data_IF_460778210011
#
_entry.id   IF_460778210011
#
_cell.length_a   1.000
_cell.length_b   1.000
_cell.length_c   1.000
_cell.angle_alpha   90.00
_cell.angle_beta   90.00
_cell.angle_gamma   90.00
#
_symmetry.space_group_name_H-M   'P 1'
#
loop_
_entity.id
_entity.type
_entity.pdbx_description
1 polymer ?
#
# COMPACT_ATOMS: atom_id res chain seq x y z
N UNK A 1 35.83 -2.89 3.89
CA UNK A 1 34.37 -2.40 3.49
C UNK A 1 34.14 -2.37 5.49
N UNK A 2 33.95 -3.62 6.17
CA UNK A 2 33.81 -3.60 7.62
C UNK A 2 33.45 -2.90 8.21
N UNK A 3 34.73 -2.28 8.48
CA UNK A 3 35.05 -0.87 9.70
C UNK A 3 33.79 0.66 8.78
N UNK A 4 33.80 0.43 7.08
CA UNK A 4 32.77 1.74 7.18
C UNK A 4 31.47 1.25 7.38
N UNK A 5 31.06 0.16 7.05
CA UNK A 5 29.72 -0.38 7.07
C UNK A 5 29.42 -0.39 8.85
N UNK A 6 30.52 -0.43 9.60
CA UNK A 6 29.93 -0.17 11.47
C UNK A 6 29.62 1.02 11.50
N UNK A 7 30.51 1.95 10.66
CA UNK A 7 30.74 3.42 10.91
C UNK A 7 29.29 4.42 10.77
N UNK A 8 28.81 3.96 9.39
CA UNK A 8 27.79 4.00 9.08
C UNK A 8 26.10 3.55 9.38
N UNK A 9 26.30 2.90 10.08
CA UNK A 9 25.16 2.02 10.80
C UNK A 9 25.12 2.55 12.26
N UNK A 10 26.56 2.70 13.02
CA UNK A 10 26.75 3.66 14.27
C UNK A 10 25.65 4.79 14.32
N UNK A 11 26.26 5.72 12.86
CA UNK A 11 25.94 7.08 12.69
C UNK A 11 24.38 7.07 11.90
N UNK A 12 23.79 5.95 11.59
CA UNK A 12 22.20 5.99 11.36
C UNK A 12 22.02 5.83 12.50
N UNK A 13 22.17 4.81 13.34
CA UNK A 13 21.23 4.53 14.68
C UNK A 13 21.42 5.52 16.10
N UNK A 14 22.35 6.28 15.53
CA UNK A 14 22.76 7.65 16.33
C UNK A 14 21.82 9.04 15.83
N UNK A 15 20.77 8.85 15.09
CA UNK A 15 20.69 10.11 14.43
C UNK A 15 18.60 10.01 14.86
N UNK A 16 18.67 10.94 16.07
CA UNK A 16 17.35 11.65 16.55
C UNK A 16 16.30 11.42 15.47
N UNK A 17 16.96 12.23 14.42
CA UNK A 17 15.70 12.63 13.36
C UNK A 17 15.00 10.75 12.72
N UNK A 18 16.29 9.84 12.20
CA UNK A 18 16.10 8.60 11.97
C UNK A 18 15.21 7.88 13.15
N UNK A 19 15.89 7.57 14.15
CA UNK A 19 14.75 7.51 15.20
C UNK A 19 13.30 7.49 15.46
N UNK A 20 13.33 9.23 15.23
CA UNK A 20 11.94 9.30 15.41
C UNK A 20 10.88 8.94 14.18
N UNK A 21 11.91 8.98 13.34
CA UNK A 21 10.88 8.32 11.84
C UNK A 21 10.21 6.63 11.95
N UNK A 22 11.75 6.09 12.76
CA UNK A 22 11.64 4.72 13.28
C UNK A 22 10.41 4.58 14.39
N UNK A 23 10.25 5.41 15.21
CA UNK A 23 9.11 5.35 16.26
C UNK A 23 7.85 5.88 15.50
N UNK A 24 7.63 6.77 14.56
CA UNK A 24 6.74 6.67 13.78
C UNK A 24 5.94 5.86 12.90
N UNK A 25 7.22 5.21 12.74
CA UNK A 25 7.08 3.48 11.73
C UNK A 25 6.46 2.70 12.45
N UNK A 26 6.48 2.11 13.67
CA UNK A 26 5.83 1.70 14.50
C UNK A 26 4.52 1.83 15.18
N UNK A 27 4.35 3.55 15.13
CA UNK A 27 3.01 4.22 15.62
C UNK A 27 2.05 3.89 15.24
N UNK A 28 2.76 4.32 13.80
CA UNK A 28 1.27 4.22 12.94
C UNK A 28 0.55 2.67 12.22
N UNK A 29 1.33 1.66 12.11
CA UNK A 29 0.72 0.64 11.93
C UNK A 29 0.31 -0.08 13.34
N UNK A 30 0.60 0.41 14.46
CA UNK A 30 0.09 -0.37 15.83
C UNK A 30 -1.19 0.46 15.70
N UNK A 31 -1.68 1.76 15.36
CA UNK A 31 -2.91 2.30 15.30
C UNK A 31 -3.42 1.77 14.38
N UNK A 32 -3.20 1.67 12.90
CA UNK A 32 -4.46 1.15 11.67
C UNK A 32 -4.29 -0.67 12.48
N UNK A 33 -3.51 -0.86 12.96
CA UNK A 33 -4.24 -2.78 13.15
C UNK A 33 -4.89 -2.82 14.51
N UNK A 34 -4.97 -1.75 15.56
CA UNK A 34 -5.30 -1.67 16.79
C UNK A 34 -7.30 -1.15 16.35
N UNK A 35 -6.77 0.26 15.25
CA UNK A 35 -8.43 0.60 14.60
C UNK A 35 -9.44 -0.65 14.18
N UNK A 36 -8.25 -1.17 13.04
CA UNK A 36 -8.89 -2.29 11.62
C UNK A 36 -9.45 -3.65 13.84
N UNK A 37 -8.89 -3.70 14.55
CA UNK A 37 -9.80 -5.05 15.25
C UNK A 37 -10.40 -4.35 16.01
N UNK A 38 -10.59 -2.88 16.41
CA UNK A 38 -11.80 -2.37 17.15
C UNK A 38 -12.98 -2.49 15.77
N UNK A 39 -12.90 -1.84 15.01
CA UNK A 39 -13.86 -1.99 13.78
C UNK A 39 -14.08 -3.15 13.23
N UNK A 40 -14.07 -4.04 13.73
CA UNK A 40 -14.01 -5.54 13.64
C UNK A 40 -14.54 -6.17 14.57
N UNK A 41 -15.66 -5.85 15.30
CA UNK A 41 -15.36 -6.50 16.89
C UNK A 41 -17.73 -6.69 16.39
N UNK A 42 -17.82 -7.93 16.72
CA UNK A 42 -19.19 -8.18 16.90
C UNK A 42 -19.71 -7.02 17.44
N UNK A 43 -21.44 -6.68 16.86
CA UNK A 43 -22.08 -5.58 17.17
C UNK A 43 -22.84 -6.44 18.50
N UNK A 44 -22.91 -5.71 19.78
CA UNK A 44 -23.28 -6.07 20.57
C UNK A 44 -25.02 -6.28 20.67
N UNK A 45 -25.51 -6.95 21.62
CA UNK A 45 -27.29 -7.32 21.64
C UNK A 45 -27.87 -6.08 21.81
N UNK A 46 -27.40 -5.14 22.23
CA UNK A 46 -28.03 -3.97 22.42
C UNK A 46 -27.91 -3.45 20.47
N UNK A 47 -27.01 -3.72 20.00
CA UNK A 47 -26.98 -3.12 18.58
C UNK A 47 -27.74 -3.99 17.45
N UNK A 48 -27.89 -4.90 17.78
CA UNK A 48 -28.17 -5.78 17.14
C UNK A 48 -30.23 -5.97 17.19
N UNK A 49 -30.09 -5.72 18.65
CA UNK A 49 -32.01 -5.20 18.85
C UNK A 49 -32.43 -4.31 18.28
N UNK A 50 -31.26 -2.89 18.09
CA UNK A 50 -31.72 -1.72 17.31
C UNK A 50 -31.51 -1.43 15.97
N UNK A 51 -30.81 -2.48 15.28
CA UNK A 51 -30.44 -2.68 14.01
C UNK A 51 -32.39 -3.72 13.76
N UNK A 52 -32.67 -4.39 14.55
CA UNK A 52 -34.09 -4.84 14.02
C UNK A 52 -35.02 -3.82 14.13
N UNK A 53 -34.70 -3.26 15.35
CA UNK A 53 -36.04 -2.18 15.68
C UNK A 53 -36.30 -1.19 14.21
N UNK A 54 -34.89 -1.29 13.60
CA UNK A 54 -34.64 0.00 12.50
C UNK A 54 -35.46 -0.54 10.99
N UNK A 55 -35.02 -1.92 10.85
CA UNK A 55 -35.41 -2.74 10.17
C UNK A 55 -37.06 -3.14 10.01
N UNK A 56 -37.25 -3.42 11.41
CA UNK A 56 -38.88 -3.06 11.12
C UNK A 56 -39.77 -2.02 10.87
N UNK A 57 -39.22 -1.13 11.39
CA UNK A 57 -39.60 0.25 10.99
C UNK A 57 -39.48 0.85 9.65
N UNK A 58 -38.53 0.54 9.09
CA UNK A 58 -38.31 0.80 7.44
C UNK A 58 -39.40 -0.62 6.71
N UNK A 59 -39.56 -1.71 7.24
CA UNK A 59 -40.83 -2.60 6.65
C UNK A 59 -41.72 -2.34 6.69
N UNK A 60 -42.39 -1.78 7.78
CA UNK A 60 -43.93 -0.89 8.18
C UNK A 60 -43.63 0.24 7.35
N UNK A 61 -42.57 0.99 6.91
CA UNK A 61 -43.17 2.26 5.85
C UNK A 61 -43.69 1.76 4.69
N UNK A 62 -45.40 2.72 4.30
CA UNK A 62 -45.51 2.40 3.37
C UNK A 62 -45.28 2.84 2.24
N UNK A 63 -44.15 3.52 2.17
CA UNK A 63 -42.80 3.42 0.96
C UNK A 63 -42.44 2.15 1.25
N UNK A 64 -41.85 1.16 1.39
CA UNK A 64 -41.32 0.61 1.00
C UNK A 64 -42.69 -1.08 0.83
N UNK A 65 -43.48 -1.03 2.04
CA UNK A 65 -44.60 -1.82 1.26
C UNK A 65 -45.54 -1.60 0.11
N UNK A 66 -45.20 -0.28 -0.51
CA UNK A 66 -45.48 0.01 -2.02
C UNK A 66 -44.19 -0.93 -3.16
N UNK A 67 -43.20 -0.63 -2.32
CA UNK A 67 -41.80 -1.47 -3.56
C UNK A 67 -42.37 -2.68 -3.80
N UNK A 68 -42.31 -3.21 -2.37
CA UNK A 68 -42.91 -5.07 -2.06
C UNK A 68 -43.56 -4.76 -3.11
N UNK A 69 -44.99 -4.91 -2.86
CA UNK A 69 -46.15 -5.10 -3.52
C UNK A 69 -45.83 -4.96 -5.08
N UNK A 70 -44.66 -4.15 -5.40
CA UNK A 70 -44.42 -4.03 -6.99
C UNK A 70 -43.65 -4.91 -7.49
N UNK A 71 -42.73 -4.77 -6.78
CA UNK A 71 -41.68 -6.66 -6.96
C UNK A 71 -42.48 -7.75 -6.75
N UNK A 72 -43.38 -8.57 -5.73
CA UNK A 72 -44.09 -9.02 -5.94
C UNK A 72 -45.32 -9.24 -7.42
N UNK A 73 -45.49 -8.35 -7.54
CA UNK A 73 -46.16 -8.29 -9.10
C UNK A 73 -45.39 -8.37 -10.38
N UNK A 74 -44.10 -8.07 -10.16
CA UNK A 74 -43.23 -8.85 -11.68
C UNK A 74 -42.10 -8.52 -10.52
N UNK A 75 -41.58 -9.80 -10.47
CA UNK A 75 -40.68 -10.03 -9.74
C UNK A 75 -39.08 -10.07 -10.55
N UNK A 76 -39.17 -10.51 -11.85
CA UNK A 76 -38.17 -10.55 -13.35
C UNK A 76 -37.78 -9.06 -13.09
N UNK A 77 -38.66 -8.23 -12.63
CA UNK A 77 -37.97 -6.72 -13.49
C UNK A 77 -36.67 -6.38 -12.17
N UNK A 78 -36.71 -7.08 -10.73
CA UNK A 78 -35.88 -7.01 -9.93
C UNK A 78 -34.86 -8.24 -9.61
N UNK A 79 -34.85 -8.95 -10.46
CA UNK A 79 -33.92 -9.77 -11.07
C UNK A 79 -34.20 -11.49 -9.83
N UNK A 80 -36.02 -11.09 -9.47
CA UNK A 80 -35.95 -12.05 -8.53
C UNK A 80 -36.99 -13.45 -9.07
N UNK A 81 -36.95 -14.52 -8.31
CA UNK A 81 -37.33 -15.61 -9.17
C UNK A 81 -38.48 -15.64 -8.67
N UNK A 82 -39.98 -15.91 -9.47
CA UNK A 82 -41.19 -16.34 -8.83
C UNK A 82 -40.70 -17.66 -7.94
N UNK A 83 -41.35 -17.68 -6.56
CA UNK A 83 -41.80 -18.87 -6.09
C UNK A 83 -42.53 -18.32 -5.25
N UNK A 84 -42.42 -19.42 -4.05
CA UNK A 84 -43.23 -19.17 -2.82
C UNK A 84 -42.69 -18.22 -1.91
N UNK A 85 -41.40 -18.32 -1.78
CA UNK A 85 -40.58 -16.90 -1.06
C UNK A 85 -40.28 -15.37 -1.79
N UNK A 86 -41.35 -15.13 -2.59
CA UNK A 86 -41.12 -14.27 -3.20
C UNK A 86 -40.95 -12.70 -2.55
N UNK A 87 -42.10 -12.92 -1.47
CA UNK A 87 -41.88 -11.80 -0.75
C UNK A 87 -40.96 -11.40 -0.12
N UNK A 88 -40.07 -12.57 0.51
CA UNK A 88 -38.96 -12.06 1.06
C UNK A 88 -37.75 -12.38 0.15
N UNK A 89 -37.80 -12.81 -0.82
CA UNK A 89 -36.80 -12.52 -1.65
C UNK A 89 -36.48 -10.87 -2.23
N UNK A 90 -38.01 -10.46 -2.80
CA UNK A 90 -38.09 -9.18 -2.98
C UNK A 90 -37.57 -7.76 -1.47
N UNK A 91 -37.74 -8.40 -0.69
CA UNK A 91 -37.30 -7.57 1.09
C UNK A 91 -36.12 -8.05 1.05
N UNK A 92 -34.96 -9.02 0.29
CA UNK A 92 -33.94 -9.14 0.27
C UNK A 92 -32.95 -8.51 -1.32
N UNK A 93 -34.22 -8.23 -1.61
CA UNK A 93 -33.07 -7.51 -3.21
C UNK A 93 -32.78 -6.40 -2.76
N UNK A 94 -34.02 -5.46 -2.19
CA UNK A 94 -34.00 -4.62 -1.87
C UNK A 94 -33.13 -4.04 -0.27
N UNK A 95 -32.41 -4.89 -0.17
CA UNK A 95 -31.62 -5.05 0.95
C UNK A 95 -32.14 -4.85 2.27
N UNK A 96 -32.83 -5.12 2.63
CA UNK A 96 -33.85 -5.59 3.73
C UNK A 96 -33.68 -6.87 4.75
N UNK A 97 -31.86 -6.82 5.15
CA UNK A 97 -31.40 -7.57 5.52
C UNK A 97 -31.10 -7.15 7.13
N UNK A 98 -30.52 -7.47 8.20
CA UNK A 98 -30.02 -7.36 9.40
C UNK A 98 -29.06 -6.59 9.33
N UNK A 99 -28.20 -7.30 8.06
CA UNK A 99 -26.81 -7.37 7.96
C UNK A 99 -26.76 -5.81 7.72
N UNK A 100 -27.35 -5.04 6.21
CA UNK A 100 -27.40 -3.84 6.32
C UNK A 100 -27.21 -2.43 7.35
N UNK A 101 -28.16 -2.84 8.00
CA UNK A 101 -28.32 -2.58 9.40
C UNK A 101 -27.62 -2.58 10.47
N UNK A 102 -26.51 -3.17 10.32
CA UNK A 102 -25.65 -3.55 11.01
C UNK A 102 -24.11 -3.13 10.43
N UNK A 103 -23.51 -1.76 10.70
CA UNK A 103 -22.72 -1.44 10.44
C UNK A 103 -21.09 -2.39 10.83
N UNK A 104 -20.96 -3.14 10.61
CA UNK A 104 -19.76 -4.32 11.10
C UNK A 104 -19.20 -4.58 9.71
N UNK A 105 -17.86 -4.87 9.66
CA UNK A 105 -17.09 -6.24 8.63
C UNK A 105 -16.08 -6.83 9.77
N UNK A 106 -16.65 -8.22 9.41
CA UNK A 106 -15.90 -9.21 10.07
C UNK A 106 -14.18 -8.88 9.99
N UNK A 107 -13.34 -9.58 10.76
CA UNK A 107 -12.31 -9.32 10.60
C UNK A 107 -11.34 -10.21 9.28
N UNK A 108 -11.34 -10.18 7.94
CA UNK A 108 -11.18 -10.86 6.97
C UNK A 108 -9.25 -10.57 6.37
N UNK A 109 -8.86 -11.72 6.66
CA UNK A 109 -7.43 -11.27 6.60
C UNK A 109 -6.48 -11.62 4.93
N UNK A 110 -7.61 -11.66 4.17
CA UNK A 110 -7.81 -12.02 2.93
C UNK A 110 -7.76 -10.57 2.38
N UNK A 111 -9.16 -9.80 2.99
CA UNK A 111 -9.84 -8.65 2.35
C UNK A 111 -8.83 -7.61 2.85
N UNK A 112 -8.12 -7.78 4.58
CA UNK A 112 -7.01 -6.63 4.66
C UNK A 112 -6.23 -6.84 3.90
N UNK A 113 -5.32 -7.60 3.20
CA UNK A 113 -4.44 -8.02 2.67
C UNK A 113 -4.69 -7.30 1.11
N UNK A 114 -5.35 -7.69 0.53
CA UNK A 114 -5.92 -7.59 -0.88
C UNK A 114 -6.22 -6.02 -1.10
N UNK A 115 -7.33 -5.49 -0.41
CA UNK A 115 -7.38 -4.17 -0.23
C UNK A 115 -8.10 -3.37 1.04
N UNK A 116 -7.44 -3.84 2.14
CA UNK A 116 -7.08 -3.08 3.19
C UNK A 116 -6.19 -2.67 4.06
N UNK A 117 -6.34 -2.65 4.94
CA UNK A 117 -4.92 -1.77 6.08
C UNK A 117 -3.40 -2.56 5.65
N UNK A 118 -3.37 -3.84 5.02
CA UNK A 118 -2.15 -4.47 4.88
C UNK A 118 -1.59 -3.19 4.04
N UNK A 119 -1.99 -3.09 2.72
CA UNK A 119 -1.69 -2.01 1.87
C UNK A 119 -1.53 -0.93 2.14
N UNK A 120 -2.09 -0.41 2.95
CA UNK A 120 -1.68 1.10 3.39
C UNK A 120 -0.62 1.16 4.70
N UNK A 121 -0.55 -0.18 5.29
CA UNK A 121 0.60 -0.04 6.17
C UNK A 121 2.32 -0.10 5.49
N UNK A 122 1.92 -0.69 4.44
CA UNK A 122 3.01 -0.64 3.81
C UNK A 122 3.52 0.25 2.55
N UNK A 123 2.47 0.89 2.37
CA UNK A 123 2.40 2.27 1.91
C UNK A 123 3.22 3.11 2.61
N UNK A 124 2.54 3.32 3.59
CA UNK A 124 3.10 4.52 4.94
C UNK A 124 4.50 3.91 5.28
N UNK A 125 4.79 3.02 5.45
CA UNK A 125 6.17 2.10 5.41
C UNK A 125 7.18 2.85 4.61
N UNK A 126 6.91 2.38 3.43
CA UNK A 126 7.60 2.93 1.81
C UNK A 126 7.82 4.44 2.09
N UNK A 127 6.81 5.58 2.27
CA UNK A 127 7.01 7.04 2.43
C UNK A 127 7.77 6.85 4.14
N UNK A 128 8.16 6.32 4.72
CA UNK A 128 8.73 6.83 5.99
C UNK A 128 10.15 6.27 5.53
N UNK A 129 10.43 5.19 5.22
CA UNK A 129 11.56 4.66 5.12
C UNK A 129 12.17 5.27 3.50
N UNK A 130 11.94 5.82 3.01
CA UNK A 130 12.05 6.92 2.11
C UNK A 130 12.60 8.08 2.68
N UNK A 131 11.94 8.56 3.70
CA UNK A 131 12.44 9.92 4.35
C UNK A 131 13.32 9.66 5.23
N UNK A 132 13.42 8.57 6.13
CA UNK A 132 14.67 8.50 6.55
C UNK A 132 15.78 8.22 5.75
N UNK A 133 15.62 7.65 4.59
CA UNK A 133 16.92 7.41 3.55
C UNK A 133 16.98 9.16 2.95
N UNK A 134 16.32 9.95 3.04
CA UNK A 134 16.59 11.67 2.43
C UNK A 134 17.09 11.88 3.38
N UNK A 135 16.78 12.10 4.84
CA UNK A 135 17.38 12.49 6.34
C UNK A 135 18.39 12.04 6.20
N UNK A 136 19.00 10.31 6.32
CA UNK A 136 20.45 10.16 6.66
C UNK A 136 21.19 11.32 5.62
N UNK A 137 21.06 10.66 4.03
CA UNK A 137 21.91 11.62 3.16
C UNK A 137 21.79 13.30 3.75
N UNK A 138 20.35 13.75 3.86
CA UNK A 138 20.66 15.11 3.68
C UNK A 138 21.34 15.74 5.01
N UNK A 139 20.96 15.53 5.89
CA UNK A 139 22.16 15.71 7.25
C UNK A 139 23.40 16.14 6.85
N UNK A 140 23.87 14.87 6.42
CA UNK A 140 25.43 14.75 5.98
C UNK A 140 25.76 16.06 5.21
N UNK A 141 24.61 16.34 4.19
CA UNK A 141 25.21 17.87 3.29
C UNK A 141 24.83 19.03 4.04
N UNK A 142 23.98 19.39 5.23
CA UNK A 142 23.78 19.97 5.45
C UNK A 142 25.02 20.84 6.88
N UNK A 143 25.62 19.82 6.96
CA UNK A 143 26.06 19.66 8.31
C UNK A 143 27.74 19.61 8.14
N UNK A 144 28.14 19.42 6.36
CA UNK A 144 29.50 19.03 5.87
C UNK A 144 30.04 18.00 6.20
N UNK A 145 29.12 17.49 7.43
CA UNK A 145 30.18 16.07 7.36
C UNK A 145 30.60 15.24 6.16
N UNK A 146 29.87 15.11 5.41
CA UNK A 146 30.48 14.85 3.93
C UNK A 146 32.14 15.10 3.07
N UNK A 147 32.29 16.36 3.76
CA UNK A 147 34.09 16.59 3.37
C UNK A 147 34.59 15.94 4.06
N UNK A 148 34.56 15.98 5.57
CA UNK A 148 34.94 15.25 6.81
C UNK A 148 35.06 13.68 6.72
N UNK A 149 34.18 13.14 5.88
CA UNK A 149 34.29 11.89 5.85
C UNK A 149 35.71 11.31 4.66
N UNK A 150 35.30 12.14 3.46
CA UNK A 150 36.19 12.19 2.17
C UNK A 150 37.95 12.48 2.92
N UNK A 151 38.03 12.85 3.74
CA UNK A 151 39.30 13.37 4.47
C UNK A 151 40.00 12.18 4.36
N UNK A 152 38.68 11.24 5.56
CA UNK A 152 39.38 10.04 6.12
C UNK A 152 39.50 8.43 5.08
N UNK A 153 38.04 9.07 3.80
CA UNK A 153 37.85 7.61 2.77
C UNK A 153 37.83 8.18 1.45
N UNK A 154 39.06 8.57 0.57
CA UNK A 154 38.65 9.14 -0.49
C UNK A 154 37.52 8.97 -1.69
N UNK A 155 37.69 7.09 -1.63
CA UNK A 155 36.99 6.60 -2.35
C UNK A 155 35.26 6.91 -2.41
N UNK A 156 35.63 8.02 -2.85
CA UNK A 156 33.73 8.22 -2.72
C UNK A 156 32.81 7.24 -3.08
N UNK A 157 32.77 6.62 -4.31
CA UNK A 157 31.79 5.40 -4.37
C UNK A 157 31.62 4.07 -3.42
N UNK A 158 32.66 4.00 -2.79
CA UNK A 158 32.76 3.45 -1.89
C UNK A 158 31.97 3.82 -0.69
N UNK A 159 32.11 4.77 -0.08
CA UNK A 159 31.28 5.33 1.20
C UNK A 159 30.02 5.95 0.82
N UNK A 160 29.31 6.42 -1.01
CA UNK A 160 28.21 6.13 -1.07
C UNK A 160 27.49 5.08 -1.27
N UNK A 161 28.27 3.70 -1.63
CA UNK A 161 28.02 2.34 -1.59
C UNK A 161 27.52 1.93 0.17
N UNK A 162 28.42 2.00 0.84
CA UNK A 162 28.07 1.52 2.08
C UNK A 162 26.86 2.04 3.07
N UNK A 163 26.97 3.74 2.86
CA UNK A 163 25.65 4.16 3.32
C UNK A 163 24.49 4.03 2.62
N UNK A 164 24.03 3.36 1.09
CA UNK A 164 22.99 2.75 0.44
C UNK A 164 23.53 1.81 1.19
N UNK A 165 24.03 0.51 1.10
CA UNK A 165 23.58 -0.76 1.92
C UNK A 165 22.91 -0.52 3.28
N UNK A 166 23.75 0.20 4.32
CA UNK A 166 23.20 0.58 5.29
C UNK A 166 21.96 0.82 5.73
N UNK A 167 21.70 1.46 5.23
CA UNK A 167 20.33 2.73 5.43
C UNK A 167 19.32 1.63 4.67
N UNK A 168 19.64 0.77 3.27
CA UNK A 168 18.42 -0.56 2.87
C UNK A 168 18.48 -1.30 3.26
N UNK A 169 19.84 -1.72 4.32
CA UNK A 169 19.50 -3.21 5.21
C UNK A 169 18.63 -2.88 6.26
N UNK A 170 19.05 -1.74 7.10
CA UNK A 170 18.34 -0.85 8.44
C UNK A 170 16.76 -1.00 7.98
N UNK A 171 16.28 -0.47 7.08
CA UNK A 171 14.84 0.28 6.95
C UNK A 171 14.65 -1.20 6.72
N UNK A 172 14.90 -1.91 5.30
CA UNK A 172 14.62 -3.13 5.20
C UNK A 172 13.91 -4.42 6.59
N UNK A 173 15.23 -4.58 7.00
CA UNK A 173 14.89 -5.23 8.16
C UNK A 173 13.83 -4.49 9.19
N UNK A 174 14.01 -3.49 9.62
CA UNK A 174 13.07 -3.02 10.53
C UNK A 174 11.91 -2.47 9.93
N UNK A 175 11.30 -2.64 8.80
CA UNK A 175 10.28 -3.02 7.87
C UNK A 175 9.49 -4.52 7.98
N UNK A 176 10.53 -5.39 7.14
CA UNK A 176 10.16 -6.87 7.57
C UNK A 176 9.69 -6.87 9.06
N UNK A 177 10.44 -6.68 10.49
CA UNK A 177 9.94 -6.40 11.78
C UNK A 177 8.61 -5.88 11.54
N UNK A 178 7.94 -4.96 11.53
CA UNK A 178 6.68 -4.08 12.10
C UNK A 178 5.71 -4.79 11.42
N UNK A 179 5.59 -5.42 9.87
CA UNK A 179 5.03 -5.94 8.90
C UNK A 179 5.09 -7.02 9.45
N UNK A 180 6.04 -7.97 9.93
CA UNK A 180 5.66 -8.91 10.59
C UNK A 180 4.69 -8.89 11.83
N UNK A 181 5.30 -8.40 12.63
CA UNK A 181 4.29 -7.89 13.94
C UNK A 181 3.02 -7.55 13.67
N UNK A 182 2.98 -6.79 13.03
CA UNK A 182 1.51 -6.77 12.22
C UNK A 182 0.55 -7.48 11.97
N UNK A 183 1.05 -8.40 10.71
CA UNK A 183 0.14 -9.64 10.75
C UNK A 183 0.27 -10.35 11.66
N UNK A 184 1.33 -10.83 12.72
CA UNK A 184 0.98 -11.80 13.39
C UNK A 184 -0.03 -11.46 14.73
N UNK A 185 -0.03 -10.23 14.99
CA UNK A 185 -1.16 -9.00 15.69
C UNK A 185 -2.84 -9.44 15.19
N UNK A 186 -3.14 -9.60 13.74
CA UNK A 186 -4.11 -9.68 13.20
C UNK A 186 -4.42 -11.15 13.03
N UNK A 187 -3.74 -11.69 13.12
CA UNK A 187 -3.60 -13.64 12.95
C UNK A 187 -3.84 -13.74 14.30
N UNK A 188 -3.45 -13.53 15.57
CA UNK A 188 -3.39 -13.28 16.88
C UNK A 188 -5.40 -13.35 17.15
N UNK A 189 -5.65 -12.17 16.65
CA UNK A 189 -6.92 -12.04 17.21
C UNK A 189 -8.04 -12.36 16.17
N UNK A 190 -7.53 -12.63 15.11
CA UNK A 190 -8.41 -13.66 14.39
C UNK A 190 -8.54 -14.92 14.63
N UNK A 191 -7.41 -15.50 15.08
CA UNK A 191 -7.57 -16.93 16.08
C UNK A 191 -8.13 -16.83 17.56
N UNK A 192 -8.04 -15.55 18.35
CA UNK A 192 -8.74 -15.32 19.02
C UNK A 192 -10.65 -15.82 19.26
N UNK A 193 -11.20 -14.91 18.25
CA UNK A 193 -12.04 -14.77 17.71
C UNK A 193 -12.70 -16.24 16.80
N UNK A 194 -12.24 -17.15 16.84
CA UNK A 194 -12.34 -18.68 16.37
C UNK A 194 -12.51 -18.15 14.32
N UNK A 195 -12.13 -16.98 14.08
CA UNK A 195 -12.48 -16.64 12.90
C UNK A 195 -11.88 -18.23 11.64
N UNK A 196 -12.15 -17.93 10.90
CA UNK A 196 -11.65 -18.88 9.31
C UNK A 196 -10.84 -18.61 9.15
N UNK A 197 -9.53 -18.91 9.31
CA UNK A 197 -8.04 -18.31 8.44
C UNK A 197 -7.96 -19.51 8.15
N UNK A 198 -8.04 -19.69 6.84
CA UNK A 198 -7.53 -20.59 5.86
C UNK A 198 -5.99 -21.11 5.82
N UNK A 199 -5.89 -22.30 5.95
CA UNK A 199 -4.71 -22.80 6.03
C UNK A 199 -3.14 -22.19 5.16
N UNK A 200 -2.49 -21.93 5.65
CA UNK A 200 -1.90 -21.01 4.68
C UNK A 200 -1.44 -19.54 4.59
N UNK A 201 -3.32 -19.44 5.23
CA UNK A 201 -3.60 -17.74 5.22
C UNK A 201 -2.39 -16.69 5.64
N UNK A 202 -2.37 -17.24 7.05
CA UNK A 202 -1.20 -15.73 7.70
C UNK A 202 0.08 -16.15 6.94
N UNK A 203 0.49 -17.30 6.61
CA UNK A 203 1.77 -17.10 5.71
C UNK A 203 1.73 -16.38 4.22
N UNK A 204 0.58 -16.41 3.70
CA UNK A 204 0.85 -15.33 2.50
C UNK A 204 0.38 -13.70 2.65
N UNK A 205 -0.03 -13.36 3.89
CA UNK A 205 -0.01 -12.22 4.10
C UNK A 205 1.39 -12.06 4.75
N UNK A 206 2.15 -12.43 5.35
CA UNK A 206 4.06 -13.00 6.06
C UNK A 206 4.35 -12.46 4.35
N UNK A 207 4.26 -13.37 3.38
CA UNK A 207 5.04 -13.14 2.07
C UNK A 207 4.69 -11.73 1.55
N UNK A 208 3.47 -11.27 0.86
CA UNK A 208 3.15 -10.19 0.94
C UNK A 208 3.73 -8.82 1.86
N UNK A 209 3.81 -8.92 2.89
CA UNK A 209 4.42 -8.27 3.67
C UNK A 209 6.16 -8.28 3.48
N UNK A 210 6.70 -9.01 3.36
CA UNK A 210 7.91 -9.56 3.14
C UNK A 210 8.52 -8.55 1.62
N UNK A 211 7.02 -8.87 0.91
CA UNK A 211 7.56 -8.28 -0.52
C UNK A 211 7.74 -6.58 0.14
N UNK A 212 6.59 -5.84 0.62
CA UNK A 212 6.60 -4.69 1.25
C UNK A 212 7.39 -4.12 1.73
N UNK A 213 8.15 -5.05 2.69
CA UNK A 213 9.31 -4.48 3.16
C UNK A 213 10.41 -4.13 2.21
N UNK A 214 10.76 -5.18 1.27
CA UNK A 214 11.51 -4.96 0.29
C UNK A 214 11.08 -3.65 -0.77
N UNK A 215 9.77 -3.43 -0.68
CA UNK A 215 9.37 -2.00 -1.54
C UNK A 215 10.11 -0.91 -0.60
N UNK A 216 10.21 -0.87 1.06
CA UNK A 216 10.20 0.01 1.67
C UNK A 216 11.90 -0.08 1.55
N UNK A 217 12.60 -0.60 1.65
CA UNK A 217 13.89 -1.07 1.49
C UNK A 217 14.25 0.08 0.18
N UNK A 218 13.91 -0.32 -0.69
CA UNK A 218 14.14 -0.10 -2.36
C UNK A 218 13.56 2.04 -1.86
N UNK A 219 12.30 2.05 -1.76
CA UNK A 219 11.96 3.68 -1.29
C UNK A 219 13.41 4.21 -0.67
N UNK A 220 13.58 3.86 0.61
CA UNK A 220 15.04 4.29 1.25
C UNK A 220 15.84 4.32 0.61
N UNK A 221 16.62 3.55 -0.49
CA UNK A 221 17.47 3.50 -0.94
C UNK A 221 17.12 4.88 -2.07
N UNK A 222 16.04 5.06 -2.86
CA UNK A 222 15.49 5.97 -3.78
C UNK A 222 15.55 7.52 -2.80
N UNK A 223 15.33 7.58 -1.53
CA UNK A 223 15.16 8.87 -0.79
C UNK A 223 16.83 9.23 -0.88
N UNK A 224 17.76 8.22 -0.13
CA UNK A 224 18.82 8.39 0.18
C UNK A 224 19.66 8.97 -1.38
N UNK A 225 19.55 8.14 -2.21
CA UNK A 225 20.00 8.56 -3.79
C UNK A 225 19.61 9.92 -4.31
N UNK A 226 18.17 10.16 -4.25
CA UNK A 226 17.54 11.94 -4.38
C UNK A 226 18.38 12.58 -3.85
N UNK A 227 18.30 12.38 -2.51
CA UNK A 227 19.33 13.78 -1.75
C UNK A 227 20.55 13.89 -2.04
N UNK A 228 21.44 12.50 -2.20
CA UNK A 228 22.61 12.34 -2.78
C UNK A 228 22.86 13.10 -4.24
N UNK A 229 21.77 12.73 -5.09
CA UNK A 229 22.12 13.90 -6.11
C UNK A 229 21.99 14.82 -6.62
N UNK A 230 21.04 15.61 -5.77
CA UNK A 230 20.17 17.00 -5.17
C UNK A 230 20.75 17.79 -4.62
N UNK A 231 21.80 16.87 -3.36
CA UNK A 231 22.57 17.69 -2.09
C UNK A 231 21.59 18.65 -1.42
N UNK A 232 20.17 18.10 -1.41
CA UNK A 232 19.59 18.69 -0.64
C UNK A 232 18.04 18.10 -0.36
N UNK A 233 17.80 17.71 0.98
CA UNK A 233 16.59 17.39 1.61
C UNK A 233 15.52 17.75 0.91
N UNK A 234 15.18 19.21 0.86
CA UNK A 234 14.21 19.82 -0.02
C UNK A 234 13.78 19.89 -1.15
N UNK A 235 14.67 19.28 -2.47
CA UNK A 235 14.69 18.94 -3.53
C UNK A 235 13.63 17.85 -3.60
N UNK A 236 14.53 16.72 -2.53
CA UNK A 236 13.86 15.34 -2.56
C UNK A 236 12.59 15.14 -2.38
N UNK A 237 12.00 16.01 -1.13
CA UNK A 237 10.89 16.38 -0.82
C UNK A 237 10.04 16.91 -1.92
N UNK A 238 10.44 17.67 -2.53
CA UNK A 238 9.51 18.31 -3.46
C UNK A 238 9.43 17.75 -4.83
N UNK A 239 9.89 16.61 -5.28
CA UNK A 239 10.61 15.73 -6.79
C UNK A 239 9.43 14.88 -6.11
N UNK A 240 9.60 14.32 -4.70
CA UNK A 240 8.80 13.35 -4.39
C UNK A 240 7.34 14.30 -4.45
N UNK A 241 6.65 15.39 -3.93
CA UNK A 241 5.63 15.52 -4.00
C UNK A 241 4.78 15.85 -5.10
N UNK A 242 6.05 16.00 -6.00
CA UNK A 242 5.43 16.59 -7.55
C UNK A 242 4.78 15.43 -8.47
N UNK A 243 6.14 14.54 -7.92
CA UNK A 243 6.14 12.89 -8.76
C UNK A 243 4.43 12.08 -8.12
N UNK A 244 4.08 12.41 -7.08
CA UNK A 244 3.10 11.85 -6.16
C UNK A 244 1.69 12.12 -6.73
N UNK A 245 1.64 14.09 -6.63
CA UNK A 245 0.19 14.46 -7.93
C UNK A 245 0.33 14.45 -8.61
N UNK A 246 1.60 14.43 -9.45
CA UNK A 246 1.59 15.00 -11.01
C UNK A 246 1.57 13.64 -11.59
N UNK A 247 2.52 12.67 -11.65
CA UNK A 247 2.05 11.12 -12.05
C UNK A 247 1.06 10.49 -12.74
N UNK A 248 0.39 10.50 -11.85
CA UNK A 248 -1.04 9.52 -12.72
C UNK A 248 -1.81 10.40 -13.25
N UNK A 249 -1.66 11.62 -13.43
CA UNK A 249 -2.41 12.72 -13.92
C UNK A 249 -1.90 13.14 -14.85
N UNK A 250 -0.15 12.65 -15.50
CA UNK A 250 0.41 13.01 -16.67
C UNK A 250 0.48 12.13 -17.15
N UNK A 251 0.62 10.38 -16.50
CA UNK A 251 0.62 9.78 -17.44
C UNK A 251 -1.03 9.12 -18.38
N UNK A 252 -2.66 9.54 -17.52
CA UNK A 252 -3.40 9.71 -17.95
C UNK A 252 -3.49 10.57 -19.12
N UNK A 253 -3.16 11.74 -18.98
CA UNK A 253 -3.17 12.96 -20.07
C UNK A 253 -2.15 12.53 -21.31
N UNK A 254 -1.06 12.33 -21.02
CA UNK A 254 -0.68 12.10 -22.47
C UNK A 254 -0.51 9.97 -23.06
N UNK A 255 -1.89 10.07 -22.61
CA UNK A 255 -2.28 8.45 -23.17
C UNK A 255 -1.38 7.43 -22.75
N UNK A 256 -0.44 7.40 -21.84
CA UNK A 256 0.34 6.35 -21.28
C UNK A 256 -0.31 5.17 -20.53
N UNK A 257 -0.49 4.00 -21.30
CA UNK A 257 -1.32 2.57 -20.48
C UNK A 257 -0.49 2.78 -19.15
N UNK A 258 -1.74 2.38 -18.52
CA UNK A 258 -1.67 2.01 -16.45
C UNK A 258 -0.68 0.88 -16.20
N UNK A 259 -0.10 0.18 -17.32
CA UNK A 259 1.30 -0.68 -16.97
C UNK A 259 2.07 0.36 -16.36
N UNK A 260 2.17 1.69 -16.73
CA UNK A 260 3.29 2.02 -16.59
C UNK A 260 3.31 3.23 -15.25
N UNK A 261 1.90 3.20 -14.88
CA UNK A 261 1.82 3.82 -13.32
C UNK A 261 2.60 3.00 -12.20
N UNK A 262 3.61 4.09 -11.53
CA UNK A 262 4.50 3.66 -10.03
C UNK A 262 3.35 2.97 -9.53
N UNK A 263 2.76 3.62 -9.08
CA UNK A 263 1.71 2.48 -7.88
C UNK A 263 1.12 1.49 -8.36
N UNK A 264 0.60 1.28 -9.96
CA UNK A 264 0.31 -0.06 -10.04
C UNK A 264 1.52 -1.28 -10.14
N UNK A 265 2.76 -0.62 -10.05
CA UNK A 265 3.80 -1.49 -10.37
C UNK A 265 4.20 -1.89 -8.87
N UNK A 266 4.27 -1.06 -8.05
CA UNK A 266 3.86 -0.95 -6.57
C UNK A 266 3.16 -2.33 -5.97
N UNK A 267 1.82 -1.72 -6.62
CA UNK A 267 0.91 -2.85 -6.09
C UNK A 267 1.47 -4.35 -6.76
N UNK A 268 1.53 -4.20 -7.94
CA UNK A 268 1.96 -5.41 -8.25
C UNK A 268 3.34 -6.25 -7.51
N UNK A 269 3.99 -5.35 -7.14
CA UNK A 269 5.33 -5.99 -6.17
C UNK A 269 4.76 -6.56 -4.69
N UNK A 270 3.87 -5.58 -4.22
CA UNK A 270 3.61 -6.38 -2.95
C UNK A 270 2.28 -7.68 -2.86
N UNK A 271 1.59 -7.95 -3.74
CA UNK A 271 0.05 -8.48 -3.77
C UNK A 271 0.47 -9.68 -4.59
N UNK A 272 2.07 -9.84 -5.17
CA UNK A 272 2.56 -11.06 -6.88
C UNK A 272 1.42 -11.12 -7.69
N UNK A 273 1.47 -9.76 -8.41
CA UNK A 273 0.68 -9.40 -9.03
C UNK A 273 -0.25 -8.11 -8.66
N UNK A 274 -1.38 -7.71 -9.95
CA UNK A 274 -1.99 -6.79 -9.36
C UNK A 274 -3.23 -6.64 -11.09
N UNK A 275 -4.59 -6.58 -10.54
CA UNK A 275 -5.29 -6.72 -11.83
C UNK A 275 -5.30 -5.10 -12.64
N UNK A 276 -5.93 -4.61 -13.31
CA UNK A 276 -5.59 -3.36 -14.38
C UNK A 276 -6.79 -3.29 -15.19
N UNK A 277 -7.30 -2.32 -15.78
CA UNK A 277 -8.56 -2.18 -16.77
C UNK A 277 -7.88 -1.67 -17.99
N UNK A 278 -7.70 -2.15 -19.19
CA UNK A 278 -7.38 -1.93 -20.42
C UNK A 278 -8.25 -1.17 -21.51
N UNK A 279 -8.05 -0.34 -22.21
CA UNK A 279 -8.95 -0.17 -23.28
C UNK A 279 -8.31 -0.76 -24.10
N UNK A 280 -9.28 -1.49 -25.18
CA UNK A 280 -8.77 -2.22 -26.14
C UNK A 280 -10.06 -1.85 -27.38
N UNK A 281 -9.78 -2.49 -28.45
CA UNK A 281 -10.91 -2.07 -29.37
C UNK A 281 -11.56 -3.19 -29.11
N UNK A 282 -13.11 -3.42 -28.97
CA UNK A 282 -13.94 -3.91 -28.24
C UNK A 282 -13.81 -5.25 -29.82
N UNK A 283 -14.10 -6.55 -29.35
CA UNK A 283 -13.98 -7.48 -30.19
C UNK A 283 -15.31 -7.89 -30.98
N UNK A 284 -15.68 -7.83 -32.42
CA UNK A 284 -16.30 -7.72 -32.95
C UNK A 284 -16.66 -7.71 -34.72
N UNK A 285 -17.20 -7.83 -35.72
CA UNK A 285 -17.71 -7.02 -36.89
C UNK A 285 -18.83 -6.12 -36.91
N UNK A 286 -19.12 -5.94 -35.67
CA UNK A 286 -19.98 -4.98 -35.28
C UNK A 286 -19.85 -3.84 -34.57
N UNK A 287 -18.41 -3.43 -33.98
CA UNK A 287 -17.99 -2.59 -32.99
C UNK A 287 -18.08 -1.58 -34.30
N UNK A 288 -18.51 -0.32 -33.71
CA UNK A 288 -17.75 1.10 -34.38
C UNK A 288 -16.18 1.67 -34.49
N UNK A 289 -16.23 1.65 -35.27
CA UNK A 289 -14.51 2.46 -35.49
C UNK A 289 -14.57 3.60 -33.83
N UNK A 290 -13.31 3.25 -33.54
CA UNK A 290 -12.84 3.52 -32.21
C UNK A 290 -13.42 3.38 -31.15
N UNK A 291 -14.82 3.04 -30.65
CA UNK A 291 -14.94 1.88 -29.80
C UNK A 291 -14.76 1.17 -29.12
N UNK A 292 -14.11 1.34 -27.92
CA UNK A 292 -12.97 0.89 -26.87
C UNK A 292 -14.00 0.30 -25.88
N UNK A 293 -13.14 -1.39 -25.38
CA UNK A 293 -13.84 -1.64 -24.39
C UNK A 293 -13.20 -1.88 -23.20
N UNK A 294 -13.39 -1.67 -22.02
CA UNK A 294 -12.58 -1.73 -21.26
C UNK A 294 -11.91 -3.64 -20.73
N UNK A 295 -11.23 -4.35 -20.52
CA UNK A 295 -11.06 -5.21 -20.34
C UNK A 295 -9.95 -5.71 -19.11
N UNK A 296 -10.45 -6.45 -18.32
CA UNK A 296 -9.45 -6.43 -16.87
C UNK A 296 -8.38 -7.66 -17.24
N UNK A 297 -6.60 -7.28 -17.28
CA UNK A 297 -5.76 -7.44 -17.57
C UNK A 297 -4.71 -7.90 -16.06
N UNK A 298 -4.09 -8.56 -16.22
CA UNK A 298 -2.87 -8.74 -14.87
C UNK A 298 -1.55 -8.79 -15.19
N UNK A 299 -1.17 -7.40 -14.43
CA UNK A 299 0.16 -7.12 -14.51
C UNK A 299 1.43 -7.97 -13.76
N UNK A 300 1.98 -8.88 -14.34
CA UNK A 300 2.61 -9.80 -13.16
C UNK A 300 4.00 -9.73 -12.65
N UNK A 301 4.04 -9.92 -11.66
CA UNK A 301 5.24 -9.86 -10.46
C UNK A 301 6.66 -9.24 -11.08
N UNK A 302 6.98 -10.28 -11.92
CA UNK A 302 8.35 -10.25 -12.95
C UNK A 302 8.59 -9.28 -13.86
N UNK A 303 6.83 -8.63 -14.04
CA UNK A 303 7.19 -7.16 -15.54
C UNK A 303 7.23 -6.03 -14.18
N UNK A 304 6.56 -6.21 -12.74
CA UNK A 304 7.07 -5.05 -12.14
C UNK A 304 8.08 -5.15 -11.63
N UNK A 305 8.86 -6.24 -11.60
CA UNK A 305 10.09 -5.98 -10.67
C UNK A 305 11.57 -5.62 -11.84
N UNK A 306 11.16 -5.84 -12.79
CA UNK A 306 12.07 -5.54 -13.77
C UNK A 306 11.80 -3.76 -13.59
N UNK A 307 10.59 -3.14 -14.16
CA UNK A 307 10.02 -1.74 -14.35
C UNK A 307 10.98 -1.35 -13.16
N UNK A 308 10.80 -1.40 -12.22
CA UNK A 308 11.22 -0.73 -10.94
C UNK A 308 12.51 -0.94 -10.56
N UNK A 309 12.92 -2.41 -10.65
CA UNK A 309 14.23 -2.47 -10.18
C UNK A 309 15.05 -1.71 -11.51
N UNK A 310 14.84 -1.93 -12.64
CA UNK A 310 15.88 -1.17 -13.65
C UNK A 310 15.26 0.43 -13.21
N UNK A 311 14.15 1.17 -12.76
CA UNK A 311 14.39 2.58 -12.92
C UNK A 311 15.20 2.71 -11.51
N UNK A 312 15.40 2.04 -10.37
CA UNK A 312 16.20 1.91 -9.59
C UNK A 312 17.55 1.91 -9.65
N UNK A 313 18.10 1.33 -10.21
CA UNK A 313 19.45 0.59 -10.66
C UNK A 313 20.23 1.88 -11.38
N UNK A 314 18.97 2.48 -12.74
CA UNK A 314 19.79 3.72 -13.65
C UNK A 314 19.39 5.12 -12.51
N UNK A 315 18.82 5.02 -12.01
CA UNK A 315 18.43 6.74 -10.66
C UNK A 315 19.56 6.15 -9.54
N UNK A 316 20.00 5.13 -9.23
CA UNK A 316 21.11 4.82 -8.55
C UNK A 316 22.70 4.97 -9.00
N UNK A 317 22.25 4.49 -10.00
CA UNK A 317 23.90 4.82 -11.12
C UNK A 317 24.25 6.32 -11.61
N UNK A 318 23.28 7.05 -11.76
CA UNK A 318 23.39 8.83 -11.98
C UNK A 318 23.77 9.55 -10.71
N UNK A 319 23.10 8.75 -9.46
CA UNK A 319 23.29 9.47 -8.03
C UNK A 319 24.86 8.93 -7.77
N UNK A 320 25.59 7.60 -8.14
CA UNK A 320 26.72 7.44 -8.00
C UNK A 320 27.80 8.87 -8.85
N UNK A 321 27.10 8.91 -10.15
CA UNK A 321 27.90 9.13 -11.47
C UNK A 321 28.16 10.68 -10.58
N UNK A 322 27.18 11.47 -10.48
CA UNK A 322 26.87 12.55 -9.97
C UNK A 322 27.85 13.10 -8.43
N UNK A 323 27.57 12.08 -7.92
CA UNK A 323 28.76 11.92 -6.56
C UNK A 323 30.20 11.66 -6.77
N UNK A 324 31.03 11.14 -7.61
CA UNK A 324 32.15 10.92 -8.28
C UNK A 324 32.47 12.13 -9.03
N UNK A 325 31.88 12.89 -9.72
CA UNK A 325 32.15 14.29 -10.61
C UNK A 325 32.14 15.92 -10.00
N UNK A 326 31.40 15.39 -8.72
CA UNK A 326 30.78 17.00 -8.08
C UNK A 326 31.87 17.33 -7.52
N UNK A 327 32.13 18.71 -7.26
CA UNK A 327 33.11 18.89 -5.80
C UNK A 327 32.21 18.70 -4.56
N UNK A 328 32.75 18.52 -3.50
CA UNK A 328 32.22 18.60 -2.10
C UNK A 328 32.34 19.72 -1.75
N UNK A 329 31.66 20.85 -1.39
CA UNK A 329 31.78 22.29 -0.40
C UNK A 329 32.58 22.03 0.72
#
# INVERSE_FOLDING_TARGET
>A
MTRLLRVELTRLLSRRAVLVLLVVAVAIPTVIGVATVLNSRPPSPAEIANAERSLEQEMESPWFQKQLAKCEANPGRWGVEPGPDVEQSCAESMGMTIHNYLWWNELQLVEERDSGSGLAVVIVLAILMMLAGTTFAGHDWASGSVSNQLLFEPRRPLVWAAKAVVVTAVTGVFAAVVITAYWLFLGAVARSRDLPVGDGLLLDCLRSGWRGAGVAAAAALAGYGLTMLFRSTVAALGILLASSVAGGVVLAVVGIGSVWNPGLNVAAVILDGATYWADVQCPGEAALPGETCSVERTLPLGRALWFLGVGLVLFATASVASFQRRDVP
#
